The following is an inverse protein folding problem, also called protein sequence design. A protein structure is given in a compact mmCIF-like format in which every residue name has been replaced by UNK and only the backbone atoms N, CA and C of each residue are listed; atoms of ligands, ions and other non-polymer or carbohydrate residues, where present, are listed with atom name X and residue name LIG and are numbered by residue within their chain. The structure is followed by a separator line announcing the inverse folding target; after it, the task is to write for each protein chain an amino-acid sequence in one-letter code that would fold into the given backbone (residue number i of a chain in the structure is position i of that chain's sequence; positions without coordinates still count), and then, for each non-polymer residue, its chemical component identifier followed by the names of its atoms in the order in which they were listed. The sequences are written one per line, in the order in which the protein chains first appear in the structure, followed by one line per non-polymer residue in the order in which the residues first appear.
data_IF_303933898249
#
_entry.id   IF_303933898249
#
_cell.length_a   1.000
_cell.length_b   1.000
_cell.length_c   1.000
_cell.angle_alpha   90.00
_cell.angle_beta   90.00
_cell.angle_gamma   90.00
#
_symmetry.space_group_name_H-M   'P 1'
#
loop_
_entity.id
_entity.type
_entity.pdbx_description
1 polymer ?
#
# COMPACT_ATOMS: atom_id res chain seq x y z
N UNK A 1 -11.93 -7.57 -2.18
CA UNK A 1 -11.30 -7.29 -3.39
C UNK A 1 -10.42 -7.80 -3.51
N UNK A 2 -10.27 -9.30 -4.72
CA UNK A 2 -8.49 -9.75 -5.00
C UNK A 2 -7.45 -8.54 -5.34
N UNK A 3 -6.51 -8.58 -4.39
CA UNK A 3 -5.25 -6.89 -4.91
C UNK A 3 -4.62 -7.93 -5.00
N UNK A 4 -3.50 -7.62 -5.62
CA UNK A 4 -2.04 -7.79 -6.42
C UNK A 4 -1.26 -7.08 -5.52
N UNK A 5 0.04 -7.00 -4.71
CA UNK A 5 0.98 -5.88 -4.35
C UNK A 5 2.60 -6.04 -4.17
N UNK A 6 3.40 -5.13 -4.86
CA UNK A 6 5.12 -5.77 -4.25
C UNK A 6 5.10 -5.88 -2.59
N UNK A 7 5.75 -6.89 -2.68
CA UNK A 7 6.36 -7.05 -0.64
C UNK A 7 7.56 -6.87 -0.82
N UNK A 8 8.49 -6.55 0.03
CA UNK A 8 9.54 -6.81 0.68
C UNK A 8 9.73 -7.75 1.29
N UNK A 9 10.56 -8.84 1.41
CA UNK A 9 10.44 -10.19 2.09
C UNK A 9 11.98 -10.07 2.99
N UNK A 10 12.88 -9.62 2.45
CA UNK A 10 13.99 -9.48 2.87
C UNK A 10 15.37 -8.57 1.42
N UNK A 11 16.41 -8.18 2.13
CA UNK A 11 17.29 -7.60 1.11
C UNK A 11 17.50 -8.31 -0.15
N UNK A 12 17.00 -7.17 -1.20
CA UNK A 12 17.18 -7.90 -2.73
C UNK A 12 16.03 -8.56 -3.02
N UNK A 13 14.86 -9.01 -2.06
CA UNK A 13 13.90 -9.77 -2.23
C UNK A 13 12.22 -9.06 -2.28
N UNK A 14 11.87 -8.54 -3.29
CA UNK A 14 10.89 -8.59 -3.49
C UNK A 14 9.67 -9.06 -4.49
N UNK A 15 8.83 -9.65 -3.68
CA UNK A 15 7.85 -10.37 -4.81
C UNK A 15 6.39 -10.12 -4.83
N UNK A 16 5.86 -10.42 -5.78
CA UNK A 16 4.04 -9.82 -5.88
C UNK A 16 3.32 -10.99 -5.17
N UNK A 17 2.27 -10.74 -4.03
CA UNK A 17 1.22 -11.41 -3.13
C UNK A 17 0.02 -11.22 -3.44
N UNK A 18 -0.93 -11.95 -3.40
CA UNK A 18 -1.77 -11.47 -3.66
C UNK A 18 -2.96 -11.94 -2.50
N UNK A 19 -4.16 -11.06 -2.09
CA UNK A 19 -4.88 -11.44 -0.93
C UNK A 19 -5.77 -10.90 -1.61
N UNK A 20 -7.44 -10.69 -0.47
CA UNK A 20 -8.73 -10.30 -0.34
C UNK A 20 -8.40 -8.87 0.40
N UNK A 21 -8.42 -7.83 0.08
CA UNK A 21 -8.61 -6.67 0.52
C UNK A 21 -10.04 -6.15 2.11
N UNK A 22 -9.93 -6.17 2.77
CA UNK A 22 -10.86 -6.09 3.98
C UNK A 22 -11.88 -4.86 3.23
N UNK A 23 -13.28 -4.79 3.72
CA UNK A 23 -14.51 -3.74 3.50
C UNK A 23 -13.57 -2.45 4.64
N UNK A 24 -13.55 -1.06 3.62
CA UNK A 24 -13.09 0.07 4.15
C UNK A 24 -14.14 0.20 5.12
N UNK A 25 -13.42 0.91 6.52
CA UNK A 25 -14.67 1.82 7.26
C UNK A 25 -15.02 3.38 6.81
N UNK A 26 -15.99 3.84 7.63
CA UNK A 26 -16.36 4.71 7.61
C UNK A 26 -16.00 6.36 7.01
N UNK A 27 -14.18 5.97 7.41
CA UNK A 27 -13.12 6.87 7.61
C UNK A 27 -12.31 6.68 6.57
N UNK A 28 -12.21 5.65 5.77
CA UNK A 28 -11.05 5.53 4.66
C UNK A 28 -11.78 5.74 3.62
N UNK A 29 -10.76 5.64 2.43
CA UNK A 29 -10.92 5.55 0.69
C UNK A 29 -10.49 4.23 0.21
N UNK A 30 -11.36 3.72 -0.65
CA UNK A 30 -10.94 2.81 -1.44
C UNK A 30 -10.51 3.17 -2.85
N UNK A 31 -9.33 2.70 -3.17
CA UNK A 31 -8.62 3.56 -3.94
C UNK A 31 -7.96 2.28 -5.61
N UNK A 32 -8.40 2.63 -6.43
CA UNK A 32 -7.64 1.28 -7.45
C UNK A 32 -6.49 2.72 -8.26
N UNK A 33 -5.39 1.97 -7.62
CA UNK A 33 -3.87 2.50 -8.03
C UNK A 33 -3.96 2.41 -9.55
N UNK A 34 -3.43 3.10 -10.10
CA UNK A 34 -3.30 2.98 -11.74
C UNK A 34 -1.58 3.17 -11.91
N UNK A 35 -1.06 4.46 -11.35
CA UNK A 35 0.56 3.87 -11.64
C UNK A 35 1.47 4.36 -9.77
N UNK A 36 2.10 3.81 -9.44
CA UNK A 36 3.21 4.50 -8.47
C UNK A 36 4.50 4.31 -9.04
N UNK A 37 4.94 5.20 -8.71
CA UNK A 37 6.42 5.90 -9.03
C UNK A 37 7.71 5.15 -8.22
N UNK A 38 8.86 4.88 -8.86
CA UNK A 38 9.65 4.18 -7.62
C UNK A 38 10.54 5.10 -7.09
N UNK A 39 10.82 5.60 -5.78
CA UNK A 39 11.37 6.82 -5.51
C UNK A 39 13.02 5.68 -4.79
N UNK A 40 13.86 6.30 -4.73
CA UNK A 40 14.91 6.24 -3.94
C UNK A 40 15.00 5.43 -2.57
N UNK A 41 13.93 5.88 -1.72
CA UNK A 41 13.73 5.63 -0.47
C UNK A 41 12.91 4.02 -0.63
N UNK A 42 12.16 3.58 -1.64
CA UNK A 42 11.91 2.14 -2.04
C UNK A 42 12.84 0.92 -2.26
N UNK A 43 13.87 1.95 -3.37
CA UNK A 43 15.01 1.32 -3.68
C UNK A 43 15.96 0.45 -2.70
N UNK A 44 16.54 1.62 -1.68
CA UNK A 44 16.93 1.62 -0.69
C UNK A 44 16.74 0.55 0.00
N UNK A 45 14.92 0.67 0.60
CA UNK A 45 13.93 -0.09 1.36
C UNK A 45 14.70 -1.71 1.43
N UNK A 46 14.05 -1.44 -0.09
CA UNK A 46 14.30 -3.24 -0.76
C UNK A 46 15.78 -4.21 -0.91
N UNK A 47 16.42 -2.35 -1.36
CA UNK A 47 18.50 -3.50 -1.34
C UNK A 47 18.62 -3.61 0.57
N UNK A 48 18.12 -2.63 1.44
CA UNK A 48 18.74 -3.17 2.73
C UNK A 48 17.66 -4.27 3.82
N UNK A 49 16.51 -4.47 3.36
CA UNK A 49 15.13 -4.86 4.10
C UNK A 49 15.25 -4.70 5.40
N UNK A 50 15.76 -5.78 6.82
CA UNK A 50 15.43 -5.60 8.04
C UNK A 50 16.40 -4.39 8.43
N UNK A 51 17.34 -4.19 7.38
CA UNK A 51 18.68 -3.29 8.04
C UNK A 51 17.99 -1.69 7.76
N UNK A 52 16.71 -1.36 7.32
CA UNK A 52 16.56 0.12 7.12
C UNK A 52 15.78 0.22 8.01
N UNK A 53 16.02 1.89 8.52
CA UNK A 53 15.09 2.04 9.61
C UNK A 53 13.76 2.21 9.48
N UNK A 54 13.53 2.15 8.35
CA UNK A 54 12.05 2.10 7.96
C UNK A 54 11.50 0.89 7.52
N UNK A 55 11.99 -0.36 7.36
CA UNK A 55 11.38 -1.57 7.33
C UNK A 55 11.14 -2.11 8.41
N UNK A 56 10.24 -2.78 8.94
CA UNK A 56 10.28 -3.95 10.48
C UNK A 56 11.06 -5.07 10.40
N UNK A 57 11.85 -5.17 11.37
CA UNK A 57 12.44 -6.28 11.57
C UNK A 57 12.12 -7.68 10.97
N UNK A 58 10.80 -7.97 11.40
CA UNK A 58 9.80 -8.93 11.58
C UNK A 58 9.04 -9.21 10.03
N UNK A 59 9.94 -8.74 8.97
CA UNK A 59 9.77 -8.73 7.41
C UNK A 59 9.47 -10.33 7.14
N UNK A 60 9.75 -11.19 7.44
CA UNK A 60 9.22 -12.88 7.37
C UNK A 60 7.53 -13.07 7.66
N UNK A 61 7.02 -12.37 8.52
CA UNK A 61 5.95 -12.15 8.76
C UNK A 61 5.30 -11.24 8.50
N UNK A 62 5.29 -10.23 8.21
CA UNK A 62 4.93 -9.23 8.09
C UNK A 62 5.23 -8.03 6.96
N UNK A 63 5.51 -8.97 5.65
CA UNK A 63 6.37 -8.00 4.39
C UNK A 63 5.71 -6.88 4.23
N UNK A 64 6.59 -5.55 4.15
CA UNK A 64 5.77 -4.24 3.77
C UNK A 64 5.55 -4.23 2.60
N UNK A 65 4.40 -4.02 2.28
CA UNK A 65 4.16 -3.31 0.76
C UNK A 65 4.70 -2.04 0.33
N UNK A 66 5.58 -1.89 -0.63
CA UNK A 66 6.39 -1.26 -1.03
C UNK A 66 4.91 0.21 -2.19
N UNK A 67 5.61 1.58 -1.92
CA UNK A 67 5.07 2.89 -2.67
C UNK A 67 4.32 2.86 -1.73
N UNK A 68 4.37 4.86 -2.36
CA UNK A 68 4.21 5.93 -1.93
C UNK A 68 4.00 7.12 -2.49
N UNK A 69 3.76 6.97 -4.05
CA UNK A 69 4.17 7.49 -4.93
C UNK A 69 2.83 7.60 -5.82
N UNK A 70 1.75 7.27 -5.24
CA UNK A 70 0.92 6.93 -6.13
C UNK A 70 -0.46 7.22 -6.59
N UNK A 71 -0.83 7.05 -7.86
CA UNK A 71 -1.93 8.14 -8.44
C UNK A 71 -3.38 7.08 -8.91
N UNK A 72 -4.25 7.27 -8.71
CA UNK A 72 -5.51 6.07 -8.61
C UNK A 72 -7.01 6.97 -9.16
N UNK A 73 -8.37 5.81 -9.29
CA UNK A 73 -9.20 6.17 -9.08
C UNK A 73 -10.04 5.55 -7.72
N UNK A 74 -10.56 6.90 -6.76
CA UNK A 74 -11.09 6.40 -5.77
C UNK A 74 -12.65 5.39 -6.50
N UNK A 75 -12.87 4.27 -5.89
CA UNK A 75 -13.51 3.03 -6.02
C UNK A 75 -14.92 3.34 -5.31
N UNK A 76 -14.76 3.84 -3.73
CA UNK A 76 -15.43 3.51 -2.66
C UNK A 76 -14.89 5.00 -1.76
N UNK A 77 -15.62 5.32 -1.08
CA UNK A 77 -15.29 6.23 -0.16
C UNK A 77 -16.48 5.80 1.28
N UNK A 78 -15.40 6.22 2.40
CA UNK A 78 -16.11 6.26 3.63
C UNK A 78 -17.40 7.35 3.84
N UNK A 79 -18.52 6.89 4.86
CA UNK A 79 -19.51 7.60 4.83
C UNK A 79 -19.15 9.27 5.54
N UNK A 80 -18.34 9.62 6.55
CA UNK A 80 -17.50 10.26 7.22
C UNK A 80 -16.76 11.37 6.40
N UNK A 81 -16.42 10.42 5.13
CA UNK A 81 -15.43 11.68 4.34
C UNK A 81 -16.51 12.29 3.32
N UNK A 82 -17.39 11.91 3.01
CA UNK A 82 -18.20 12.44 2.49
C UNK A 82 -19.32 13.62 3.05
N UNK A 83 -18.85 14.96 2.67
CA UNK A 83 -19.42 16.29 3.46
C UNK A 83 -21.05 16.33 3.07
N UNK A 84 -22.03 17.02 3.75
CA UNK A 84 -23.27 16.98 3.25
C UNK A 84 -23.57 17.82 2.52
N UNK A 85 -22.99 18.75 2.17
CA UNK A 85 -22.75 19.92 1.02
C UNK A 85 -22.80 18.79 -0.32
N UNK A 86 -22.28 17.85 -0.49
CA UNK A 86 -22.32 16.40 -1.44
C UNK A 86 -23.09 15.69 -1.99
N UNK A 87 -23.93 15.26 -0.87
CA UNK A 87 -24.90 14.50 -0.65
C UNK A 87 -26.25 15.40 -1.62
N UNK A 88 -26.27 15.60 -2.96
CA UNK A 88 -27.38 15.75 -3.57
C UNK A 88 -27.85 14.78 -4.01
#
# INVERSE_FOLDING_TARGET
MKTKVAAIYGKKDVRIREFELPPITDDELLVKVISDSVCLSTYKAALLGSEHKRVPDDIAEHPPITGHECAGIIVEVGKKLTPALYRR
#
